data_IF_603246517610
#
_entry.id   IF_603246517610
#
_cell.length_a   1.000
_cell.length_b   1.000
_cell.length_c   1.000
_cell.angle_alpha   90.00
_cell.angle_beta   90.00
_cell.angle_gamma   90.00
#
_symmetry.space_group_name_H-M   'P 1'
#
loop_
_entity.id
_entity.type
_entity.pdbx_description
1 polymer ?
#
# COMPACT_ATOMS: atom_id res chain seq x y z
N UNK A 1 17.31 -60.42 -61.00
CA UNK A 1 18.22 -61.37 -59.33
C UNK A 1 18.63 -59.70 -59.15
N UNK A 2 17.80 -59.62 -57.81
CA UNK A 2 17.74 -59.93 -57.04
C UNK A 2 18.79 -58.81 -55.95
N UNK A 3 19.15 -58.70 -54.49
CA UNK A 3 17.95 -58.65 -53.57
C UNK A 3 18.50 -57.46 -52.61
N UNK A 4 17.89 -56.23 -52.03
CA UNK A 4 17.57 -55.76 -50.90
C UNK A 4 17.11 -54.69 -50.54
N UNK A 5 15.52 -55.13 -50.47
CA UNK A 5 14.53 -55.71 -49.00
C UNK A 5 15.59 -55.12 -47.67
N UNK A 6 15.47 -54.09 -47.39
CA UNK A 6 15.30 -53.59 -45.94
C UNK A 6 14.24 -53.77 -45.51
N UNK A 7 14.03 -55.12 -44.95
CA UNK A 7 12.89 -56.06 -44.06
C UNK A 7 13.05 -55.41 -42.79
N UNK A 8 12.05 -54.50 -42.29
CA UNK A 8 12.08 -53.81 -41.05
C UNK A 8 11.42 -55.27 -39.59
N UNK A 9 12.97 -55.81 -39.65
CA UNK A 9 12.93 -56.60 -38.19
C UNK A 9 14.49 -56.60 -37.78
N UNK A 10 14.08 -56.09 -36.39
CA UNK A 10 14.35 -56.03 -35.54
C UNK A 10 14.34 -55.42 -34.06
N UNK A 11 14.05 -55.84 -32.88
CA UNK A 11 13.76 -55.17 -31.73
C UNK A 11 14.77 -53.64 -31.45
N UNK A 12 14.36 -52.50 -30.89
CA UNK A 12 14.95 -51.56 -30.35
C UNK A 12 13.30 -51.26 -29.28
N UNK A 13 12.63 -52.35 -28.36
CA UNK A 13 11.82 -51.60 -27.31
C UNK A 13 12.78 -51.65 -26.37
N UNK A 14 12.77 -50.27 -26.30
CA UNK A 14 13.19 -50.27 -24.58
C UNK A 14 11.56 -49.08 -23.90
N UNK A 15 11.23 -50.07 -23.61
CA UNK A 15 9.65 -50.01 -22.47
C UNK A 15 10.11 -48.57 -21.78
N UNK A 16 9.33 -47.56 -22.62
CA UNK A 16 9.07 -46.01 -22.27
C UNK A 16 7.32 -46.52 -21.88
N UNK A 17 7.63 -46.59 -20.40
CA UNK A 17 5.91 -46.66 -19.52
C UNK A 17 6.29 -45.38 -19.23
N UNK A 18 5.20 -44.48 -19.70
CA UNK A 18 4.71 -43.01 -19.31
C UNK A 18 3.56 -42.90 -19.44
N UNK A 19 2.49 -42.91 -18.41
CA UNK A 19 1.25 -42.83 -17.94
C UNK A 19 1.18 -41.81 -18.13
N UNK A 20 -0.41 -41.41 -18.71
CA UNK A 20 -1.70 -40.46 -19.05
C UNK A 20 -1.47 -38.99 -19.38
N UNK A 21 -1.77 -39.01 -20.63
CA UNK A 21 -2.60 -37.82 -21.23
C UNK A 21 -0.79 -36.61 -21.97
N UNK A 22 -0.68 -37.38 -23.30
CA UNK A 22 0.31 -36.68 -23.58
C UNK A 22 -0.41 -35.62 -24.89
N UNK A 23 0.12 -34.19 -24.47
CA UNK A 23 -0.25 -33.35 -25.62
C UNK A 23 0.15 -33.63 -27.12
N UNK A 24 -0.72 -32.72 -27.88
CA UNK A 24 -0.80 -33.02 -29.32
C UNK A 24 1.28 -32.90 -29.56
N UNK A 25 1.73 -32.02 -28.63
CA UNK A 25 3.12 -31.54 -28.80
C UNK A 25 4.20 -32.09 -28.67
N UNK A 26 3.52 -33.26 -27.73
CA UNK A 26 4.71 -34.69 -27.52
C UNK A 26 4.46 -35.53 -28.09
N UNK A 27 3.35 -36.12 -28.97
CA UNK A 27 3.15 -36.75 -30.25
C UNK A 27 3.88 -36.52 -30.90
N UNK A 28 3.94 -35.14 -31.32
CA UNK A 28 4.84 -34.97 -32.77
C UNK A 28 5.96 -34.63 -32.59
N UNK A 29 6.63 -34.36 -31.02
CA UNK A 29 8.27 -34.02 -31.03
C UNK A 29 8.41 -35.65 -30.91
N UNK A 30 7.46 -36.74 -30.32
CA UNK A 30 8.22 -38.43 -30.41
C UNK A 30 8.21 -38.88 -31.64
N UNK A 31 7.00 -38.64 -32.95
CA UNK A 31 7.42 -38.28 -34.53
C UNK A 31 8.10 -38.02 -34.94
N UNK A 32 8.87 -36.42 -34.72
CA UNK A 32 9.79 -36.33 -35.17
C UNK A 32 11.76 -36.64 -34.15
N UNK A 33 11.40 -36.93 -33.34
CA UNK A 33 12.36 -38.04 -32.41
C UNK A 33 12.90 -39.61 -33.25
N UNK A 34 11.33 -40.11 -33.33
CA UNK A 34 11.41 -41.40 -34.04
C UNK A 34 11.62 -41.51 -35.71
N UNK A 35 11.63 -40.26 -36.09
CA UNK A 35 11.95 -40.47 -37.45
C UNK A 35 13.69 -39.54 -38.07
N UNK A 36 13.95 -38.80 -36.70
CA UNK A 36 15.33 -38.28 -36.78
C UNK A 36 16.30 -39.17 -36.53
N UNK A 37 16.23 -40.13 -35.58
CA UNK A 37 16.71 -41.33 -34.83
C UNK A 37 16.48 -42.75 -35.98
N UNK A 38 15.65 -42.98 -36.92
CA UNK A 38 15.46 -44.01 -37.82
C UNK A 38 15.33 -43.64 -39.16
N UNK A 39 15.06 -42.75 -39.48
CA UNK A 39 15.36 -42.48 -40.70
C UNK A 39 13.89 -42.80 -41.24
N UNK A 40 13.01 -43.44 -40.72
CA UNK A 40 11.67 -44.44 -41.11
C UNK A 40 10.33 -43.97 -39.94
N UNK A 41 9.35 -43.23 -41.10
CA UNK A 41 8.03 -43.08 -40.53
C UNK A 41 7.22 -43.99 -40.58
N UNK A 42 6.70 -44.35 -39.69
CA UNK A 42 5.38 -45.23 -38.80
C UNK A 42 4.33 -45.32 -39.75
N UNK A 43 4.24 -46.96 -40.63
CA UNK A 43 3.17 -47.40 -41.52
C UNK A 43 1.69 -46.26 -40.89
N UNK A 44 0.65 -46.52 -41.69
CA UNK A 44 -0.87 -45.57 -41.44
C UNK A 44 -1.09 -46.42 -40.10
N UNK A 45 -1.30 -47.92 -40.24
CA UNK A 45 -1.71 -49.03 -39.46
C UNK A 45 -0.83 -48.59 -38.14
N UNK A 46 0.45 -48.66 -37.78
CA UNK A 46 1.06 -48.27 -37.05
C UNK A 46 1.15 -46.82 -35.89
N UNK A 47 0.89 -45.87 -37.36
CA UNK A 47 0.31 -44.69 -36.57
C UNK A 47 -0.73 -44.42 -35.80
N UNK A 48 -1.90 -45.13 -36.58
CA UNK A 48 -2.97 -45.18 -35.83
C UNK A 48 -3.00 -45.97 -34.53
N UNK A 49 -2.50 -47.23 -34.21
CA UNK A 49 -2.60 -47.74 -33.45
C UNK A 49 -1.80 -46.90 -32.01
N UNK A 50 -1.01 -46.38 -32.53
CA UNK A 50 -0.03 -45.51 -31.50
C UNK A 50 -0.80 -44.19 -30.83
N UNK A 51 -1.60 -43.49 -31.54
CA UNK A 51 -2.45 -42.67 -31.20
C UNK A 51 -3.81 -42.95 -30.87
N UNK A 52 -4.19 -44.53 -31.24
CA UNK A 52 -5.59 -44.92 -30.34
C UNK A 52 -4.74 -45.49 -28.70
N UNK A 53 -3.61 -46.37 -28.72
CA UNK A 53 -2.78 -46.55 -27.27
C UNK A 53 -2.58 -44.96 -26.53
N UNK A 54 -2.22 -43.87 -27.01
CA UNK A 54 -2.02 -42.93 -25.86
C UNK A 54 -3.50 -41.81 -25.72
N UNK A 55 -4.84 -42.37 -26.70
CA UNK A 55 -5.40 -41.06 -26.63
C UNK A 55 -5.55 -39.98 -26.99
N UNK A 56 -4.67 -39.79 -27.93
CA UNK A 56 -4.36 -38.64 -28.86
C UNK A 56 -5.56 -38.40 -29.95
N UNK A 57 -5.61 -37.07 -29.80
CA UNK A 57 -7.34 -36.61 -30.68
C UNK A 57 -6.74 -36.89 -32.29
N UNK A 58 -7.73 -37.12 -32.43
CA UNK A 58 -7.68 -37.91 -34.36
C UNK A 58 -7.53 -36.29 -35.31
N UNK A 59 -8.43 -35.46 -34.44
CA UNK A 59 -8.66 -34.29 -35.75
C UNK A 59 -7.74 -32.96 -34.60
N UNK A 60 -7.01 -31.95 -35.48
CA UNK A 60 -6.39 -31.07 -35.18
C UNK A 60 -7.16 -30.05 -36.26
N UNK A 61 -7.07 -28.80 -35.99
CA UNK A 61 -7.64 -27.71 -36.56
C UNK A 61 -6.14 -26.79 -36.35
N UNK A 62 -6.38 -25.92 -37.94
CA UNK A 62 -4.79 -25.34 -38.16
C UNK A 62 -5.54 -23.71 -38.31
N UNK A 63 -5.07 -23.28 -37.46
CA UNK A 63 -5.62 -21.79 -37.06
C UNK A 63 -5.80 -21.11 -38.13
N UNK A 64 -6.69 -19.83 -38.21
CA UNK A 64 -6.71 -19.30 -39.57
C UNK A 64 -6.39 -17.93 -39.25
N UNK A 65 -5.30 -17.75 -38.35
CA UNK A 65 -4.75 -16.28 -38.72
C UNK A 65 -4.11 -15.93 -39.69
N UNK A 66 -3.83 -14.76 -40.35
CA UNK A 66 -2.76 -14.58 -41.39
C UNK A 66 -2.23 -13.34 -40.93
N UNK A 67 -2.11 -13.13 -39.48
CA UNK A 67 -1.49 -11.71 -38.89
C UNK A 67 -0.21 -12.36 -38.44
N UNK A 68 0.43 -13.52 -38.36
CA UNK A 68 1.41 -13.35 -37.03
C UNK A 68 2.88 -13.41 -37.99
N UNK A 69 2.88 -12.96 -39.29
CA UNK A 69 4.04 -12.96 -40.09
C UNK A 69 3.98 -12.42 -41.42
N UNK A 70 3.78 -11.07 -41.19
CA UNK A 70 3.89 -9.97 -42.12
C UNK A 70 5.32 -9.98 -42.76
N UNK A 71 6.82 -10.42 -42.09
CA UNK A 71 8.09 -10.46 -41.84
C UNK A 71 8.49 -11.02 -43.22
N UNK A 72 7.34 -12.70 -44.08
CA UNK A 72 8.12 -13.00 -44.95
C UNK A 72 7.76 -12.50 -45.81
N UNK A 73 8.48 -11.80 -47.14
CA UNK A 73 8.36 -10.87 -47.85
C UNK A 73 8.24 -11.64 -49.33
N UNK A 74 6.86 -10.98 -50.10
CA UNK A 74 6.91 -11.14 -51.45
C UNK A 74 7.04 -12.78 -52.09
N UNK A 75 7.10 -13.66 -51.79
CA UNK A 75 7.02 -15.08 -52.61
C UNK A 75 5.28 -15.83 -51.95
N UNK A 76 4.11 -14.64 -52.50
CA UNK A 76 3.17 -15.39 -52.33
C UNK A 76 2.57 -16.72 -53.43
N UNK A 77 3.58 -17.71 -53.13
CA UNK A 77 3.05 -19.14 -54.27
C UNK A 77 3.63 -20.23 -53.50
N UNK A 78 3.13 -20.56 -52.09
CA UNK A 78 3.20 -21.66 -51.85
C UNK A 78 2.13 -22.20 -50.51
N UNK A 79 0.90 -22.83 -51.38
CA UNK A 79 -0.12 -23.38 -50.44
C UNK A 79 -0.73 -24.31 -50.97
N UNK A 80 -0.45 -25.47 -50.60
CA UNK A 80 -1.45 -26.68 -51.38
C UNK A 80 -0.91 -27.59 -50.79
N UNK A 81 -0.80 -27.89 -49.39
CA UNK A 81 -0.51 -29.04 -48.31
C UNK A 81 -1.56 -28.71 -47.30
N UNK A 82 -1.49 -27.90 -46.55
CA UNK A 82 -3.03 -27.57 -45.57
C UNK A 82 -3.35 -26.66 -45.29
N UNK A 83 -4.66 -26.32 -46.27
CA UNK A 83 -5.22 -25.12 -45.77
C UNK A 83 -5.72 -24.68 -44.15
N UNK A 84 -5.13 -23.10 -44.20
CA UNK A 84 -5.57 -23.11 -42.59
C UNK A 84 -7.25 -22.16 -42.54
N UNK A 85 -7.76 -22.80 -41.21
CA UNK A 85 -8.82 -22.34 -41.00
C UNK A 85 -10.06 -23.90 -41.32
N UNK A 86 -8.91 -24.95 -41.63
CA UNK A 86 -9.50 -26.31 -41.84
C UNK A 86 -9.10 -27.30 -40.81
N UNK A 87 -10.35 -28.27 -40.35
CA UNK A 87 -9.80 -29.83 -39.80
C UNK A 87 -9.25 -30.23 -40.35
N UNK A 88 -8.34 -31.47 -39.77
CA UNK A 88 -7.43 -32.37 -40.85
C UNK A 88 -7.64 -33.60 -39.52
N UNK A 89 -7.72 -34.70 -39.96
CA UNK A 89 -7.05 -35.83 -39.40
C UNK A 89 -5.42 -36.00 -39.44
N UNK A 90 -5.19 -36.85 -38.24
CA UNK A 90 -3.66 -36.78 -38.42
C UNK A 90 -3.04 -37.49 -39.26
N UNK A 91 -3.90 -38.72 -39.78
CA UNK A 91 -3.00 -39.52 -41.04
C UNK A 91 -3.03 -38.30 -42.03
N UNK A 92 -3.76 -37.07 -42.63
CA UNK A 92 -3.70 -36.53 -43.66
C UNK A 92 -2.08 -35.69 -43.64
N UNK A 93 -1.87 -35.41 -42.03
CA UNK A 93 -0.57 -34.93 -41.98
C UNK A 93 0.50 -35.59 -42.99
N UNK A 94 0.64 -36.98 -42.59
CA UNK A 94 1.39 -37.37 -43.41
C UNK A 94 1.79 -37.94 -44.11
N UNK A 95 0.54 -37.70 -45.16
CA UNK A 95 0.48 -37.96 -46.60
C UNK A 95 0.82 -36.70 -47.23
N UNK A 96 0.34 -35.92 -46.55
CA UNK A 96 0.59 -34.61 -46.88
C UNK A 96 2.62 -34.26 -46.72
N UNK A 97 3.15 -34.70 -45.84
CA UNK A 97 4.75 -35.35 -45.78
C UNK A 97 5.26 -35.77 -46.41
N UNK A 98 4.39 -37.31 -46.92
CA UNK A 98 4.93 -38.26 -47.99
C UNK A 98 4.91 -37.23 -49.59
N UNK A 99 4.53 -36.59 -49.27
CA UNK A 99 4.26 -35.89 -50.67
C UNK A 99 4.62 -34.59 -51.14
N UNK A 100 5.31 -33.61 -50.02
CA UNK A 100 6.48 -33.10 -50.04
C UNK A 100 7.71 -33.63 -50.20
N UNK A 101 8.27 -34.54 -49.29
CA UNK A 101 9.77 -35.57 -49.82
C UNK A 101 9.69 -35.89 -50.46
N UNK A 102 8.70 -36.36 -51.70
CA UNK A 102 9.05 -36.85 -52.82
C UNK A 102 8.91 -36.08 -53.94
N UNK A 103 9.04 -34.78 -54.02
CA UNK A 103 9.05 -33.63 -54.93
C UNK A 103 10.49 -33.13 -55.62
N UNK A 104 11.03 -33.53 -56.40
CA UNK A 104 12.77 -33.71 -55.98
C UNK A 104 13.13 -32.52 -57.17
N UNK A 105 12.39 -31.40 -57.03
CA UNK A 105 12.56 -30.43 -58.09
C UNK A 105 12.32 -28.56 -57.44
N UNK A 106 11.33 -29.07 -56.34
CA UNK A 106 10.91 -27.54 -55.88
C UNK A 106 11.55 -26.97 -55.35
N UNK A 107 12.04 -24.99 -55.29
CA UNK A 107 12.64 -24.87 -54.41
C UNK A 107 11.76 -24.21 -53.27
N UNK A 108 11.03 -24.99 -52.44
CA UNK A 108 10.03 -24.52 -51.25
C UNK A 108 11.16 -24.56 -50.36
N UNK A 109 11.47 -22.93 -50.11
CA UNK A 109 11.94 -22.86 -48.83
C UNK A 109 11.78 -23.31 -47.46
N UNK A 110 12.14 -23.61 -46.12
CA UNK A 110 11.99 -24.24 -45.06
C UNK A 110 11.12 -23.65 -44.60
N UNK A 111 10.12 -22.88 -45.25
CA UNK A 111 9.54 -21.45 -44.35
C UNK A 111 7.51 -21.59 -44.75
N UNK A 112 7.49 -23.05 -45.12
CA UNK A 112 5.88 -23.48 -44.97
C UNK A 112 6.13 -24.40 -44.43
N UNK A 113 5.89 -23.99 -42.68
CA UNK A 113 5.58 -24.94 -42.04
C UNK A 113 4.61 -24.65 -41.21
N UNK A 114 3.60 -25.70 -40.53
CA UNK A 114 2.71 -25.55 -40.23
C UNK A 114 3.21 -25.12 -38.47
N UNK A 115 3.67 -24.50 -38.13
CA UNK A 115 4.34 -24.46 -36.38
C UNK A 115 3.32 -25.26 -35.47
N UNK A 116 3.96 -25.66 -34.50
CA UNK A 116 3.48 -26.52 -33.63
C UNK A 116 2.12 -25.67 -33.06
N UNK A 117 2.79 -24.32 -32.47
CA UNK A 117 1.81 -23.39 -31.87
C UNK A 117 0.37 -22.99 -32.77
N UNK A 118 0.60 -23.82 -34.09
CA UNK A 118 0.00 -23.42 -35.01
C UNK A 118 -1.52 -24.30 -35.42
N UNK A 119 -1.09 -25.17 -34.38
CA UNK A 119 -2.35 -26.54 -34.63
C UNK A 119 -2.97 -26.46 -33.15
N UNK A 120 -4.37 -26.42 -33.09
CA UNK A 120 -4.93 -26.49 -32.11
C UNK A 120 -6.41 -27.94 -31.95
N UNK A 121 -6.62 -28.20 -30.82
CA UNK A 121 -7.45 -29.65 -30.77
C UNK A 121 -8.94 -29.00 -31.46
N UNK A 122 -9.37 -27.84 -30.77
CA UNK A 122 -10.85 -27.27 -31.58
C UNK A 122 -10.48 -26.02 -32.01
N UNK A 123 -11.32 -25.36 -32.89
CA UNK A 123 -11.28 -24.08 -33.75
C UNK A 123 -11.45 -23.29 -32.46
N UNK A 124 -10.52 -22.47 -31.96
CA UNK A 124 -10.88 -20.87 -31.32
C UNK A 124 -10.99 -19.44 -31.94
N UNK A 125 -11.72 -19.04 -31.13
CA UNK A 125 -11.46 -17.32 -32.26
C UNK A 125 -11.17 -16.31 -31.11
N UNK A 126 -11.18 -15.61 -31.86
CA UNK A 126 -10.92 -14.26 -31.03
C UNK A 126 -11.59 -13.41 -30.60
N UNK A 127 -11.49 -12.93 -28.99
CA UNK A 127 -12.45 -12.33 -28.37
C UNK A 127 -12.23 -11.22 -28.40
N UNK A 128 -12.40 -9.95 -28.17
CA UNK A 128 -11.61 -8.68 -28.52
C UNK A 128 -12.75 -7.77 -27.52
N UNK A 129 -12.54 -7.17 -26.41
CA UNK A 129 -13.22 -6.93 -25.62
C UNK A 129 -12.69 -5.42 -25.30
N UNK A 130 -13.91 -4.24 -25.63
CA UNK A 130 -13.35 -2.36 -25.50
C UNK A 130 -14.25 -2.05 -24.44
N UNK A 131 -13.93 -1.64 -23.43
CA UNK A 131 -14.13 -0.97 -22.44
C UNK A 131 -14.10 0.21 -22.47
N UNK A 132 -14.90 1.02 -22.15
CA UNK A 132 -15.19 2.86 -22.13
C UNK A 132 -13.98 3.29 -21.13
N UNK A 133 -14.03 2.25 -20.03
CA UNK A 133 -13.42 3.00 -18.97
C UNK A 133 -12.49 2.28 -18.57
N UNK A 134 -11.04 3.43 -18.12
CA UNK A 134 -10.04 2.57 -18.22
C UNK A 134 -9.26 1.43 -17.16
N UNK A 135 -8.69 0.70 -16.96
CA UNK A 135 -8.25 -0.33 -16.04
C UNK A 135 -9.44 -1.01 -15.32
N UNK A 136 -10.45 -1.53 -16.15
CA UNK A 136 -11.61 -2.04 -15.79
C UNK A 136 -10.71 -3.56 -15.52
N UNK A 137 -11.84 -4.33 -14.58
CA UNK A 137 -11.26 -6.10 -14.44
C UNK A 137 -12.32 -6.52 -14.97
N UNK A 138 -12.02 -7.17 -16.38
CA UNK A 138 -13.17 -8.19 -17.25
C UNK A 138 -12.54 -9.49 -16.50
N UNK A 139 -13.58 -10.04 -16.21
CA UNK A 139 -13.50 -11.62 -16.21
C UNK A 139 -14.25 -12.43 -17.38
N UNK A 140 -13.81 -13.29 -17.58
CA UNK A 140 -14.27 -14.29 -18.33
C UNK A 140 -15.17 -15.72 -17.92
N UNK A 141 -15.89 -15.54 -17.78
CA UNK A 141 -16.01 -17.33 -16.49
C UNK A 141 -15.30 -17.25 -15.33
N UNK A 142 -14.87 -15.96 -15.05
CA UNK A 142 -14.17 -16.09 -13.45
C UNK A 142 -13.23 -16.16 -13.72
N UNK A 143 -12.14 -15.94 -14.85
CA UNK A 143 -10.96 -15.76 -15.18
C UNK A 143 -10.35 -14.58 -15.67
N UNK A 144 -9.10 -13.95 -15.60
CA UNK A 144 -9.32 -12.33 -16.24
C UNK A 144 -8.44 -13.02 -17.22
N UNK A 145 -9.33 -11.72 -18.07
CA UNK A 145 -9.10 -11.46 -19.86
C UNK A 145 -8.05 -10.80 -20.50
N UNK A 146 -7.12 -11.34 -20.98
CA UNK A 146 -6.29 -10.88 -21.45
C UNK A 146 -5.98 -10.33 -22.90
N UNK A 147 -5.40 -9.40 -23.68
CA UNK A 147 -5.45 -9.00 -24.82
C UNK A 147 -5.24 -10.07 -25.78
N UNK A 148 -5.80 -10.18 -26.59
CA UNK A 148 -5.50 -11.73 -27.89
C UNK A 148 -6.08 -13.04 -27.82
N UNK A 149 -6.77 -13.14 -26.49
CA UNK A 149 -7.31 -14.00 -25.83
C UNK A 149 -7.96 -14.75 -27.27
N UNK A 150 -7.92 -16.35 -26.61
CA UNK A 150 -8.50 -17.32 -27.80
C UNK A 150 -9.85 -17.98 -27.18
N UNK A 151 -11.03 -18.32 -27.75
CA UNK A 151 -12.09 -19.20 -26.91
C UNK A 151 -12.50 -20.28 -28.01
N UNK A 152 -12.69 -21.31 -27.68
CA UNK A 152 -13.66 -22.13 -28.06
C UNK A 152 -15.01 -21.78 -28.67
N UNK A 153 -15.41 -22.25 -29.55
CA UNK A 153 -16.90 -22.09 -29.46
C UNK A 153 -17.88 -22.42 -28.20
N UNK A 154 -18.52 -21.45 -27.77
CA UNK A 154 -19.88 -21.61 -26.89
C UNK A 154 -20.14 -20.30 -26.08
N UNK A 155 -20.93 -20.59 -25.38
CA UNK A 155 -21.29 -19.28 -24.07
C UNK A 155 -20.65 -19.03 -23.45
N UNK A 156 -20.20 -17.53 -23.35
CA UNK A 156 -19.14 -17.20 -22.06
C UNK A 156 -19.81 -16.22 -20.86
N UNK A 157 -19.86 -16.31 -19.76
CA UNK A 157 -20.28 -14.87 -19.08
C UNK A 157 -19.07 -13.61 -18.98
N UNK A 158 -19.48 -12.59 -19.37
CA UNK A 158 -18.26 -11.80 -19.20
C UNK A 158 -19.05 -10.66 -18.08
N UNK A 159 -18.21 -10.78 -17.00
CA UNK A 159 -18.31 -9.68 -15.91
C UNK A 159 -17.20 -8.46 -15.78
N UNK A 160 -17.64 -7.46 -16.01
CA UNK A 160 -16.76 -6.31 -15.67
C UNK A 160 -16.95 -4.97 -14.64
N UNK A 161 -15.91 -5.12 -14.18
CA UNK A 161 -15.94 -4.46 -12.86
C UNK A 161 -14.50 -3.40 -12.38
N UNK A 162 -15.05 -1.93 -12.29
CA UNK A 162 -13.96 -0.26 -12.18
C UNK A 162 -14.78 0.53 -11.54
N UNK A 163 -13.65 1.17 -10.82
CA UNK A 163 -13.64 2.00 -9.76
C UNK A 163 -14.50 2.69 -9.83
N UNK A 164 -15.41 3.59 -9.37
CA UNK A 164 -16.64 4.52 -9.68
C UNK A 164 -17.43 4.01 -10.50
N UNK A 165 -18.09 2.82 -11.25
CA UNK A 165 -18.62 2.15 -12.06
C UNK A 165 -19.59 1.24 -11.67
N UNK A 166 -20.54 0.82 -11.81
CA UNK A 166 -21.76 -0.14 -11.88
C UNK A 166 -20.86 -1.31 -12.52
N UNK A 167 -20.67 -2.45 -11.78
CA UNK A 167 -20.24 -3.88 -12.16
C UNK A 167 -21.61 -3.98 -13.52
N UNK A 168 -20.92 -4.85 -14.15
CA UNK A 168 -21.59 -5.34 -15.52
C UNK A 168 -21.74 -6.83 -15.72
N UNK A 169 -22.43 -7.72 -16.19
CA UNK A 169 -22.53 -9.08 -16.39
C UNK A 169 -23.34 -8.98 -17.50
N UNK A 170 -22.97 -9.68 -19.19
CA UNK A 170 -23.32 -10.21 -20.30
C UNK A 170 -22.83 -11.09 -20.31
N UNK A 171 -23.61 -11.86 -21.43
CA UNK A 171 -23.41 -13.36 -21.75
C UNK A 171 -23.17 -13.09 -23.66
N UNK A 172 -22.07 -13.68 -23.84
CA UNK A 172 -21.56 -13.66 -25.26
C UNK A 172 -21.81 -15.35 -25.71
N UNK A 173 -22.07 -15.22 -27.22
CA UNK A 173 -22.01 -16.69 -27.48
C UNK A 173 -20.68 -16.32 -28.89
N UNK A 174 -19.54 -17.17 -28.56
CA UNK A 174 -18.67 -17.37 -29.71
C UNK A 174 -19.07 -18.30 -30.65
N UNK A 175 -18.83 -18.07 -32.05
CA UNK A 175 -18.99 -18.60 -32.92
C UNK A 175 -18.13 -18.12 -34.08
N UNK A 176 -17.67 -17.26 -34.26
CA UNK A 176 -16.48 -16.61 -34.57
C UNK A 176 -15.89 -15.59 -34.54
N UNK A 177 -15.13 -14.66 -34.70
CA UNK A 177 -14.65 -13.41 -34.03
C UNK A 177 -15.28 -12.66 -33.93
N UNK A 178 -15.12 -12.38 -32.64
CA UNK A 178 -16.24 -11.55 -31.89
C UNK A 178 -15.74 -10.60 -31.24
N UNK A 179 -15.78 -8.82 -31.34
CA UNK A 179 -15.50 -7.50 -31.19
C UNK A 179 -16.51 -6.94 -30.46
N UNK A 180 -16.67 -6.77 -28.90
CA UNK A 180 -17.76 -5.94 -28.15
C UNK A 180 -17.43 -5.36 -27.51
N UNK A 181 -18.46 -4.17 -27.65
CA UNK A 181 -18.13 -2.59 -27.17
C UNK A 181 -18.95 -2.33 -25.75
N UNK A 182 -18.04 -2.08 -25.38
CA UNK A 182 -18.59 -2.75 -23.07
C UNK A 182 -18.85 -0.72 -22.72
N UNK A 183 -19.92 -0.24 -22.47
CA UNK A 183 -20.54 0.60 -21.37
C UNK A 183 -20.46 0.68 -20.29
N UNK A 184 -19.65 0.94 -19.36
CA UNK A 184 -20.10 1.18 -17.66
C UNK A 184 -20.56 2.39 -17.34
N UNK A 185 -22.27 2.44 -16.66
CA UNK A 185 -22.30 3.47 -15.61
C UNK A 185 -21.78 3.70 -14.52
N UNK A 186 -21.72 5.02 -14.27
CA UNK A 186 -20.75 5.54 -13.31
C UNK A 186 -22.08 5.52 -11.77
N UNK A 187 -21.40 4.97 -10.77
CA UNK A 187 -21.98 5.00 -9.45
C UNK A 187 -22.23 6.38 -8.82
N UNK A 188 -23.30 7.09 -8.97
CA UNK A 188 -23.35 8.24 -8.38
C UNK A 188 -23.31 8.18 -6.59
N UNK A 189 -23.86 7.01 -6.17
CA UNK A 189 -24.04 6.58 -4.34
C UNK A 189 -22.62 6.54 -4.20
N UNK A 190 -21.92 5.70 -4.76
CA UNK A 190 -20.61 5.17 -4.79
C UNK A 190 -19.65 6.68 -4.44
N UNK A 191 -19.65 7.62 -5.20
CA UNK A 191 -19.14 8.54 -5.76
C UNK A 191 -19.61 10.00 -4.05
N UNK A 192 -20.59 10.07 -4.03
CA UNK A 192 -21.09 10.48 -2.39
C UNK A 192 -20.95 10.00 -1.44
N UNK A 193 -20.79 8.92 -1.08
CA UNK A 193 -20.18 8.13 0.20
C UNK A 193 -18.72 8.46 -0.17
N UNK A 194 -18.03 8.16 -1.04
CA UNK A 194 -16.64 8.54 -0.89
C UNK A 194 -16.44 10.45 -1.22
N UNK A 195 -17.23 10.76 -1.60
CA UNK A 195 -17.08 12.32 -1.11
C UNK A 195 -17.17 12.93 0.35
N UNK A 196 -18.43 11.98 0.98
CA UNK A 196 -18.81 12.30 2.27
C UNK A 196 -17.74 11.58 3.27
N UNK A 197 -17.43 11.15 3.28
CA UNK A 197 -15.78 10.35 3.99
C UNK A 197 -14.60 11.44 3.56
N UNK A 198 -14.62 11.41 2.47
CA UNK A 198 -12.99 12.66 2.10
C UNK A 198 -13.74 13.76 3.03
N UNK A 199 -14.74 14.32 3.17
CA UNK A 199 -15.43 15.53 3.73
C UNK A 199 -14.82 15.63 5.63
N UNK A 200 -15.64 14.26 6.34
CA UNK A 200 -15.48 14.10 7.34
C UNK A 200 -13.84 13.86 7.86
N UNK A 201 -13.23 13.32 7.03
CA UNK A 201 -11.91 13.03 7.13
C UNK A 201 -10.47 14.46 7.27
N UNK A 202 -11.49 15.35 6.51
CA UNK A 202 -10.48 16.61 6.03
C UNK A 202 -11.27 17.64 7.45
N UNK A 203 -12.14 17.16 7.94
CA UNK A 203 -13.34 18.15 8.93
C UNK A 203 -12.20 17.41 10.16
N UNK A 204 -12.33 16.33 10.27
CA UNK A 204 -11.13 15.74 11.71
C UNK A 204 -9.88 16.36 11.23
N UNK A 205 -9.41 16.25 10.52
CA UNK A 205 -7.63 16.56 10.43
C UNK A 205 -7.69 18.33 10.85
N UNK A 206 -8.77 18.99 10.43
CA UNK A 206 -8.80 20.39 10.49
C UNK A 206 -9.00 20.85 12.06
N UNK A 207 -9.93 19.78 12.51
CA UNK A 207 -10.43 19.88 14.09
C UNK A 207 -8.90 19.66 15.11
N UNK A 208 -8.55 18.76 14.76
CA UNK A 208 -7.16 18.64 15.32
C UNK A 208 -5.65 19.21 15.15
N UNK A 209 -5.67 20.22 13.76
CA UNK A 209 -4.93 21.26 13.73
C UNK A 209 -5.69 22.59 15.04
N UNK A 210 -6.64 22.42 14.58
CA UNK A 210 -7.42 23.93 15.88
C UNK A 210 -6.99 23.57 17.38
N UNK A 211 -7.25 22.34 17.61
CA UNK A 211 -7.03 22.16 18.92
C UNK A 211 -5.86 22.23 19.08
N UNK A 212 -4.64 21.61 18.67
CA UNK A 212 -3.45 21.81 18.83
C UNK A 212 -2.41 23.03 18.53
N UNK A 213 -3.15 24.01 17.81
CA UNK A 213 -3.08 25.73 18.17
C UNK A 213 -3.74 26.02 19.19
N UNK A 214 -4.50 25.89 19.90
CA UNK A 214 -5.38 26.57 20.71
C UNK A 214 -4.16 25.89 22.00
N UNK A 215 -3.80 24.79 22.05
CA UNK A 215 -3.43 23.94 23.17
C UNK A 215 -1.60 24.86 23.40
N UNK A 216 -1.38 25.12 22.17
CA UNK A 216 -0.17 25.38 21.92
C UNK A 216 0.20 27.43 22.50
N UNK A 217 -0.83 28.23 21.97
CA UNK A 217 -1.42 29.47 22.68
C UNK A 217 -1.98 29.58 24.15
N UNK A 218 -2.51 28.16 24.85
CA UNK A 218 -2.70 28.42 26.09
C UNK A 218 -1.12 28.14 27.03
N UNK A 219 -0.19 27.30 26.10
CA UNK A 219 0.81 26.92 26.97
C UNK A 219 1.53 28.38 26.78
N UNK A 220 1.42 29.11 25.73
CA UNK A 220 2.79 30.00 25.69
C UNK A 220 1.78 31.14 26.47
N UNK A 221 0.54 31.39 26.44
CA UNK A 221 -0.28 32.58 27.70
C UNK A 221 0.23 31.95 29.19
N UNK A 222 0.46 31.03 29.71
CA UNK A 222 0.59 30.61 30.66
C UNK A 222 1.75 30.69 31.54
N UNK A 223 2.67 30.90 30.68
CA UNK A 223 4.49 30.89 30.84
C UNK A 223 5.01 32.36 30.44
N UNK A 224 6.13 32.49 31.29
CA UNK A 224 6.85 33.41 30.45
C UNK A 224 8.64 32.65 30.57
N UNK A 225 9.52 32.54 29.73
CA UNK A 225 10.58 31.91 29.62
C UNK A 225 11.92 33.10 29.71
N UNK A 226 12.37 33.17 30.90
CA UNK A 226 13.21 33.70 31.20
C UNK A 226 14.56 33.83 30.76
N UNK A 227 14.94 33.95 29.47
CA UNK A 227 16.83 33.91 28.82
C UNK A 227 17.77 33.85 29.77
N UNK A 228 17.89 34.70 30.62
CA UNK A 228 19.08 35.63 31.10
C UNK A 228 19.15 34.89 31.89
N UNK A 229 18.21 33.99 33.24
CA UNK A 229 17.91 33.31 34.19
C UNK A 229 18.36 31.76 33.99
N UNK A 230 17.52 31.26 32.47
CA UNK A 230 17.05 30.19 32.36
C UNK A 230 16.42 29.51 32.96
N UNK A 231 15.30 30.13 33.56
CA UNK A 231 14.95 30.14 33.96
C UNK A 231 12.71 29.80 33.47
N UNK A 232 12.04 29.61 34.05
CA UNK A 232 10.39 29.32 33.38
C UNK A 232 9.33 29.50 34.22
N UNK A 233 9.11 30.90 34.18
CA UNK A 233 8.19 31.46 35.01
C UNK A 233 6.64 31.23 35.29
N UNK A 234 5.74 30.98 35.93
CA UNK A 234 4.46 31.14 35.86
C UNK A 234 4.13 32.36 35.43
N UNK A 235 3.03 32.19 34.17
CA UNK A 235 2.75 33.84 33.96
C UNK A 235 0.78 33.86 33.36
N UNK A 236 0.53 33.22 33.79
CA UNK A 236 -1.34 33.27 34.30
C UNK A 236 -1.52 33.79 35.32
N UNK A 237 -2.99 33.94 35.01
CA UNK A 237 -4.39 35.27 35.89
C UNK A 237 -4.00 34.93 37.43
N UNK A 238 -3.40 33.19 37.21
CA UNK A 238 -3.31 32.91 38.59
C UNK A 238 -2.54 33.46 39.86
N UNK A 239 -1.23 33.93 39.18
CA UNK A 239 -0.33 34.74 39.77
C UNK A 239 -0.55 35.86 40.48
N UNK A 240 -1.87 36.41 39.80
CA UNK A 240 -2.04 38.15 40.35
C UNK A 240 -3.76 37.83 41.44
N UNK A 241 -4.35 36.43 41.65
CA UNK A 241 -5.15 36.40 42.53
C UNK A 241 -4.54 35.27 43.67
N UNK A 242 -3.97 34.37 43.82
CA UNK A 242 -2.90 33.48 44.40
C UNK A 242 -2.23 34.07 45.67
N UNK A 243 -2.79 34.06 46.88
CA UNK A 243 -2.24 34.41 47.84
C UNK A 243 -2.00 33.22 48.74
N UNK A 244 -0.97 33.29 49.32
CA UNK A 244 -0.61 31.56 50.49
C UNK A 244 0.19 31.99 51.79
N UNK A 245 -0.01 31.78 52.77
CA UNK A 245 1.35 31.57 53.99
C UNK A 245 2.37 31.33 53.27
N UNK A 246 3.96 31.49 54.00
CA UNK A 246 4.99 30.54 53.47
C UNK A 246 5.19 29.09 54.37
N UNK A 247 4.68 29.56 56.00
CA UNK A 247 4.01 28.11 56.66
C UNK A 247 2.58 28.30 56.80
N UNK A 248 1.96 26.69 57.44
CA UNK A 248 0.80 26.48 57.63
C UNK A 248 0.91 27.57 58.97
N UNK A 249 -0.67 27.34 59.43
CA UNK A 249 -0.44 28.68 60.63
C UNK A 249 -0.25 27.30 62.16
N UNK A 250 -1.01 26.08 61.58
CA UNK A 250 -0.41 24.89 62.25
C UNK A 250 1.13 25.06 63.00
N UNK A 251 1.96 25.52 61.65
CA UNK A 251 3.30 25.08 61.82
C UNK A 251 4.21 26.10 62.40
N UNK A 252 3.59 27.02 62.39
CA UNK A 252 3.96 28.88 62.70
C UNK A 252 3.84 28.85 64.01
N UNK A 253 2.68 28.43 64.60
CA UNK A 253 2.44 28.17 65.80
C UNK A 253 2.55 27.27 66.62
N UNK A 254 3.32 25.88 66.29
CA UNK A 254 4.12 25.23 66.41
C UNK A 254 5.77 25.32 66.60
N UNK A 255 6.12 26.63 65.99
CA UNK A 255 7.50 27.29 65.52
C UNK A 255 8.36 26.39 65.19
N UNK A 256 7.49 25.40 63.90
CA UNK A 256 8.06 24.57 63.04
C UNK A 256 8.37 26.03 61.80
N UNK A 257 9.76 26.54 61.45
CA UNK A 257 9.99 27.61 61.08
C UNK A 257 10.50 27.13 59.62
N UNK A 258 11.02 26.17 59.65
CA UNK A 258 11.45 25.57 58.18
C UNK A 258 10.21 24.35 57.46
N UNK A 259 8.84 23.87 58.27
CA UNK A 259 8.28 22.91 57.52
C UNK A 259 7.14 23.65 56.95
N UNK A 260 7.47 23.40 55.39
CA UNK A 260 6.31 23.91 54.59
C UNK A 260 5.26 23.12 54.23
N UNK A 261 5.24 22.03 54.94
CA UNK A 261 3.84 20.99 54.67
C UNK A 261 2.23 21.89 55.17
N UNK A 262 1.57 20.78 53.69
CA UNK A 262 0.22 22.02 54.44
C UNK A 262 -0.04 22.81 53.20
N UNK A 263 -1.15 23.68 52.96
CA UNK A 263 -1.58 24.74 52.25
C UNK A 263 -0.77 26.07 52.20
N UNK A 264 0.92 26.15 51.41
CA UNK A 264 1.64 26.82 51.55
C UNK A 264 1.75 27.70 50.36
N UNK A 265 2.56 28.38 49.84
CA UNK A 265 3.28 28.91 48.75
C UNK A 265 3.97 27.79 48.28
N UNK A 266 5.21 27.21 48.40
CA UNK A 266 6.11 26.22 48.52
C UNK A 266 5.04 24.95 48.05
N UNK A 267 4.35 24.64 49.10
CA UNK A 267 3.04 23.25 48.49
C UNK A 267 1.89 23.91 47.06
N UNK A 268 1.92 24.71 47.03
CA UNK A 268 1.47 25.06 45.74
C UNK A 268 2.04 24.79 44.60
N UNK A 269 3.69 25.57 44.83
CA UNK A 269 4.05 25.84 43.49
C UNK A 269 4.41 24.30 43.62
N UNK A 270 4.88 23.35 44.41
CA UNK A 270 5.08 21.72 43.95
C UNK A 270 4.49 21.15 43.46
N UNK A 271 2.90 21.40 43.65
CA UNK A 271 1.52 20.90 42.87
C UNK A 271 0.60 21.12 41.50
N UNK A 272 0.78 22.23 41.30
CA UNK A 272 1.02 22.73 40.14
C UNK A 272 1.34 22.40 39.04
N UNK A 273 0.15 22.18 38.18
CA UNK A 273 0.97 22.03 36.74
C UNK A 273 0.36 22.83 35.30
N UNK A 274 1.32 23.37 34.73
CA UNK A 274 1.13 24.39 34.34
C UNK A 274 1.67 23.96 32.96
N UNK A 275 1.04 24.27 31.34
CA UNK A 275 1.41 24.23 30.20
C UNK A 275 2.28 22.42 30.16
N UNK A 276 1.65 21.65 31.21
CA UNK A 276 2.02 20.02 31.09
C UNK A 276 3.58 19.94 31.75
N UNK A 277 3.67 21.13 32.22
CA UNK A 277 5.02 20.89 33.04
C UNK A 277 4.96 20.70 34.94
N UNK A 278 5.57 19.95 35.11
CA UNK A 278 5.40 19.53 36.82
C UNK A 278 6.77 20.33 36.86
N UNK A 279 7.51 20.12 38.56
CA UNK A 279 8.60 20.16 39.05
C UNK A 279 8.56 21.90 39.65
N UNK A 280 7.62 23.26 39.43
CA UNK A 280 7.67 23.80 39.79
C UNK A 280 7.86 24.05 41.36
N UNK A 281 8.53 25.58 41.79
CA UNK A 281 9.07 25.75 43.10
C UNK A 281 8.66 27.01 43.22
N UNK A 282 9.08 27.11 44.64
CA UNK A 282 8.96 28.71 44.92
C UNK A 282 10.46 29.21 44.87
N UNK A 283 10.17 30.26 44.17
CA UNK A 283 11.94 31.36 43.30
C UNK A 283 12.06 31.66 44.91
N UNK A 284 13.67 31.68 44.63
CA UNK A 284 14.17 32.81 45.28
C UNK A 284 14.97 33.77 45.45
N UNK A 285 14.76 34.76 46.58
CA UNK A 285 14.65 36.16 46.38
C UNK A 285 15.71 36.95 45.52
N UNK A 286 16.58 36.29 45.14
CA UNK A 286 17.79 37.21 44.03
C UNK A 286 16.82 36.78 42.81
N UNK A 287 16.39 35.50 42.33
CA UNK A 287 15.57 35.33 41.39
C UNK A 287 14.23 36.29 40.98
N UNK A 288 13.27 36.38 42.31
CA UNK A 288 12.18 37.45 42.31
C UNK A 288 12.95 38.77 42.00
N UNK A 289 13.71 39.62 42.22
CA UNK A 289 14.83 40.69 42.10
C UNK A 289 14.82 41.19 40.77
N UNK A 290 15.54 39.50 40.06
CA UNK A 290 15.84 39.94 39.12
C UNK A 290 14.27 40.32 37.79
N UNK A 291 13.80 38.98 38.32
CA UNK A 291 12.38 39.29 37.43
C UNK A 291 11.55 40.34 37.52
N UNK A 292 11.70 41.54 38.91
CA UNK A 292 11.25 42.14 39.00
C UNK A 292 11.74 43.63 37.72
N UNK A 293 13.24 43.21 37.38
CA UNK A 293 13.64 44.05 36.51
C UNK A 293 12.90 43.69 35.14
N UNK A 294 12.49 42.58 35.09
CA UNK A 294 11.80 42.14 33.19
C UNK A 294 10.68 42.07 33.58
N UNK A 295 9.63 42.76 35.03
CA UNK A 295 8.01 43.34 35.27
C UNK A 295 7.52 43.06 33.42
N UNK A 296 8.23 44.41 32.99
CA UNK A 296 7.09 44.83 32.10
C UNK A 296 7.10 43.70 30.46
N UNK A 297 7.23 42.93 30.80
CA UNK A 297 7.97 41.51 29.57
C UNK A 297 6.12 40.46 30.33
N UNK A 298 6.13 40.63 31.60
CA UNK A 298 5.12 39.41 32.32
C UNK A 298 3.63 40.10 31.52
N UNK A 299 2.98 39.04 31.43
CA UNK A 299 1.41 39.15 31.83
C UNK A 299 0.52 39.53 32.44
N UNK A 300 1.18 39.13 33.88
CA UNK A 300 -0.20 38.74 35.08
C UNK A 300 0.93 39.15 35.79
N UNK A 301 0.70 40.84 36.56
CA UNK A 301 1.46 40.61 37.56
C UNK A 301 0.40 41.48 38.96
N UNK A 302 0.31 41.37 40.03
CA UNK A 302 -0.10 42.23 41.26
C UNK A 302 0.85 43.01 41.69
N UNK A 303 0.80 44.30 41.82
CA UNK A 303 1.40 45.57 42.18
C UNK A 303 1.34 45.12 43.98
N UNK A 304 2.29 44.17 44.45
CA UNK A 304 1.84 43.47 45.79
C UNK A 304 3.08 42.74 46.05
N UNK A 305 3.33 42.28 47.37
CA UNK A 305 4.33 41.44 48.15
C UNK A 305 4.19 39.84 47.22
N UNK A 306 5.28 39.35 46.76
CA UNK A 306 5.30 38.08 46.39
C UNK A 306 6.55 37.16 47.50
N UNK A 307 6.24 36.20 47.27
CA UNK A 307 6.84 35.05 48.34
C UNK A 307 7.80 34.93 47.61
N UNK A 308 9.08 34.52 48.34
CA UNK A 308 10.33 33.64 47.75
C UNK A 308 10.61 32.69 48.92
N UNK A 309 11.28 31.50 48.76
CA UNK A 309 11.52 30.54 49.14
C UNK A 309 12.86 30.48 50.15
N UNK A 310 13.11 32.26 50.18
CA UNK A 310 14.40 32.86 51.37
C UNK A 310 13.86 32.79 52.17
N UNK A 311 14.39 31.70 53.34
CA UNK A 311 14.22 32.25 55.03
C UNK A 311 14.88 33.48 55.14
N UNK A 312 14.44 34.61 56.48
CA UNK A 312 15.20 35.28 56.84
C UNK A 312 15.98 35.03 58.00
N UNK A 313 17.50 34.98 58.06
CA UNK A 313 18.64 34.44 58.45
C UNK A 313 18.25 34.64 60.02
N UNK A 314 17.89 35.87 60.25
CA UNK A 314 17.97 36.70 61.81
C UNK A 314 16.79 36.57 62.18
N UNK A 315 15.68 35.91 61.81
CA UNK A 315 14.57 35.83 62.05
C UNK A 315 13.75 34.45 61.72
N UNK A 316 13.70 33.42 62.46
CA UNK A 316 13.22 32.25 61.53
C UNK A 316 11.59 32.24 61.22
N UNK A 317 11.12 32.81 62.10
CA UNK A 317 9.31 33.37 62.05
C UNK A 317 9.42 33.99 60.85
N UNK A 318 10.16 34.50 59.71
CA UNK A 318 9.91 35.38 58.78
C UNK A 318 11.25 34.58 57.62
N UNK A 319 10.46 35.33 56.46
CA UNK A 319 10.56 34.95 55.38
C UNK A 319 10.73 36.34 54.04
N UNK A 320 11.80 35.98 53.14
CA UNK A 320 12.15 37.06 52.51
C UNK A 320 10.70 37.48 51.10
N UNK A 321 10.44 38.35 51.21
CA UNK A 321 9.17 38.89 49.75
C UNK A 321 9.88 39.89 48.99
N UNK A 322 9.24 39.94 47.79
CA UNK A 322 9.93 41.27 46.92
C UNK A 322 8.14 41.74 46.46
N UNK A 323 7.73 42.90 46.54
CA UNK A 323 7.30 44.35 46.08
C UNK A 323 7.65 44.25 44.19
N UNK A 324 6.34 43.81 43.80
CA UNK A 324 6.07 44.39 42.33
C UNK A 324 6.05 45.10 41.97
N UNK A 325 5.61 46.19 42.78
CA UNK A 325 5.38 47.70 42.14
C UNK A 325 6.55 48.49 42.67
N UNK A 326 7.33 48.68 43.36
CA UNK A 326 8.66 49.06 43.26
C UNK A 326 10.14 48.31 43.54
N UNK A 327 10.20 47.29 44.01
CA UNK A 327 11.00 45.99 43.67
C UNK A 327 12.04 45.83 44.88
N UNK A 328 11.06 46.57 45.98
CA UNK A 328 11.62 46.56 47.81
C UNK A 328 11.37 45.47 48.30
N UNK A 329 12.43 45.18 48.71
CA UNK A 329 13.27 43.55 50.05
C UNK A 329 12.46 44.00 50.88
N UNK A 330 11.58 42.95 51.70
CA UNK A 330 11.32 42.91 52.86
C UNK A 330 11.27 41.29 53.81
N UNK A 331 10.76 41.36 54.86
CA UNK A 331 10.98 39.73 55.45
C UNK A 331 9.30 39.75 56.36
N UNK A 332 8.68 39.35 55.77
CA UNK A 332 7.34 39.06 56.21
C UNK A 332 7.34 37.79 57.36
N UNK A 333 6.26 38.00 58.50
CA UNK A 333 5.77 36.55 59.04
C UNK A 333 5.12 35.52 58.28
N UNK A 334 5.83 34.46 58.51
CA UNK A 334 5.75 33.40 57.90
C UNK A 334 4.63 32.84 57.44
N UNK A 335 3.33 32.82 58.32
CA UNK A 335 1.87 33.07 58.65
C UNK A 335 0.75 34.10 57.57
N UNK A 336 1.61 35.16 57.12
CA UNK A 336 0.70 36.21 56.40
C UNK A 336 0.82 35.33 54.76
N UNK A 337 -0.09 35.94 54.47
CA UNK A 337 -0.61 35.50 52.80
C UNK A 337 0.01 36.92 52.28
N UNK A 338 1.08 36.33 51.30
CA UNK A 338 0.98 37.19 49.99
C UNK A 338 1.51 36.01 48.56
N UNK A 339 1.19 37.08 47.68
CA UNK A 339 1.33 36.27 46.65
C UNK A 339 2.14 35.27 46.19
N UNK A 340 1.50 34.19 45.40
CA UNK A 340 2.82 33.06 44.72
C UNK A 340 3.16 33.43 43.68
N UNK A 341 3.90 33.43 42.64
CA UNK A 341 4.50 32.88 41.32
C UNK A 341 5.75 31.69 41.42
N UNK A 342 5.32 30.77 40.71
CA UNK A 342 6.49 29.65 40.56
C UNK A 342 7.12 29.85 39.60
N UNK A 343 8.28 29.35 39.26
CA UNK A 343 9.32 29.07 38.70
C UNK A 343 9.88 27.74 38.58
N UNK A 344 10.40 27.16 37.64
CA UNK A 344 10.85 25.94 37.27
C UNK A 344 12.15 26.23 36.40
N UNK A 345 12.89 25.13 36.98
CA UNK A 345 14.01 25.02 35.79
C UNK A 345 14.51 24.76 34.85
N UNK A 346 15.47 25.53 33.81
CA UNK A 346 15.16 25.11 32.56
C UNK A 346 14.35 26.03 31.85
N UNK A 347 14.57 25.76 30.29
CA UNK A 347 13.90 26.25 29.26
C UNK A 347 13.33 25.26 27.79
N UNK A 348 13.32 24.41 28.46
CA UNK A 348 12.99 23.32 27.25
C UNK A 348 11.54 22.89 27.55
N UNK A 349 10.50 23.23 26.66
CA UNK A 349 9.43 22.85 26.80
C UNK A 349 9.31 21.13 26.25
N UNK A 350 8.38 20.24 26.98
CA UNK A 350 8.36 18.55 26.21
C UNK A 350 8.08 18.57 24.96
N UNK A 351 8.79 17.77 24.20
CA UNK A 351 8.55 17.88 22.82
C UNK A 351 6.79 17.36 22.45
#
# INVERSE_FOLDING_TARGET
MNFLKAYCVKNMYGDFIVRKTKSIVQLFLAIFIMFSLSGCLPNNEKLQVMLDQNSITKKFYIRNDTNVYDGYGKDKKVLDTLKRGKQYETADIKDNYVKVAKSDSNGLKSDVWVSMDEIEEEPTYFVTLIVDVPNANILINGENYEPNMRLPKGKYIINISAEQFLDKSLEIDVQEDTKESITLEFDVEAQKERLAKEKIEKEKIERKKREKERLAKEIKDSIYIDNTQKLMWQDNIIVSVAKKPWLSKKNFDAKKDNDTSGDTAASYCKNIVIANLKDWRLPTKDELKNLFAQKGRLKHVAADWYWSSTSNTNNGERAWTIHFNNGDGYSDLKDANNFVRCVRDGIKLPK
#
